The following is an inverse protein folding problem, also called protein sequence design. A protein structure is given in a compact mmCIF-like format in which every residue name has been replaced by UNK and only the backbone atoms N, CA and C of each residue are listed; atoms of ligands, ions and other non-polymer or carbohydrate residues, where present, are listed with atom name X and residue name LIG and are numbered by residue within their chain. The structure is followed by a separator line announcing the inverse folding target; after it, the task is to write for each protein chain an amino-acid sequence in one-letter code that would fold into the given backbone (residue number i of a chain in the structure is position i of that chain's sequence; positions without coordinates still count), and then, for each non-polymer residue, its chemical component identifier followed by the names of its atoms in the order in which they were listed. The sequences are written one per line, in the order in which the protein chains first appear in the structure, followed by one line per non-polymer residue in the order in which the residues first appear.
data_IF_007570458865
#
_entry.id   IF_007570458865
#
_cell.length_a   1.000
_cell.length_b   1.000
_cell.length_c   1.000
_cell.angle_alpha   90.00
_cell.angle_beta   90.00
_cell.angle_gamma   90.00
#
_symmetry.space_group_name_H-M   'P 1'
#
loop_
_entity.id
_entity.type
_entity.pdbx_description
1 polymer ?
#
# COMPACT_ATOMS: atom_id res chain seq x y z
N UNK A 1 -5.76 18.43 -15.08
CA UNK A 1 -5.68 17.29 -14.94
C UNK A 1 -7.18 17.14 -13.96
N UNK A 2 -7.83 16.14 -14.41
CA UNK A 2 -9.60 16.02 -13.55
C UNK A 2 -9.26 15.16 -12.38
N UNK A 3 -10.16 15.60 -11.17
CA UNK A 3 -10.66 14.62 -9.80
C UNK A 3 -10.60 13.26 -10.04
N UNK A 4 -10.93 12.87 -11.24
CA UNK A 4 -10.95 10.91 -11.96
C UNK A 4 -9.52 10.76 -11.99
N UNK A 5 -8.96 11.41 -13.10
CA UNK A 5 -7.46 11.21 -13.29
C UNK A 5 -6.43 11.20 -12.03
N UNK A 6 -6.93 11.97 -10.65
CA UNK A 6 -5.77 12.34 -9.78
C UNK A 6 -6.25 10.73 -9.05
N UNK A 7 -7.82 10.18 -8.76
CA UNK A 7 -7.91 9.33 -8.18
C UNK A 7 -7.48 7.96 -8.61
N UNK A 8 -7.67 7.87 -10.35
CA UNK A 8 -7.01 6.61 -10.94
C UNK A 8 -5.53 6.62 -11.18
N UNK A 9 -4.89 7.85 -10.42
CA UNK A 9 -3.03 7.56 -10.40
C UNK A 9 -2.80 7.18 -9.22
N UNK A 10 -3.50 7.57 -8.08
CA UNK A 10 -3.71 7.14 -6.65
C UNK A 10 -4.02 5.71 -6.19
N UNK A 11 -4.81 5.41 -6.86
CA UNK A 11 -5.25 4.16 -6.46
C UNK A 11 -4.01 2.85 -7.29
N UNK A 12 -3.89 3.13 -8.70
CA UNK A 12 -2.81 2.47 -9.39
C UNK A 12 -1.20 3.03 -8.50
N UNK A 13 -0.86 3.63 -7.73
CA UNK A 13 0.15 3.72 -6.97
C UNK A 13 0.50 2.69 -6.09
N UNK A 14 -1.10 2.82 -5.41
CA UNK A 14 -1.46 1.89 -4.28
C UNK A 14 -1.66 0.67 -4.71
N UNK A 15 -1.85 -0.19 -5.95
CA UNK A 15 -1.89 -1.26 -6.40
C UNK A 15 -0.68 -1.81 -6.62
N UNK A 16 0.17 -0.77 -6.96
CA UNK A 16 1.87 -1.37 -7.41
C UNK A 16 2.48 -1.18 -6.22
N UNK A 17 2.67 -0.70 -5.03
CA UNK A 17 2.63 -0.40 -3.39
C UNK A 17 2.33 -1.73 -3.27
N UNK A 18 1.07 -2.30 -3.29
CA UNK A 18 1.13 -3.91 -2.74
C UNK A 18 1.88 -4.68 -3.24
N UNK A 19 1.69 -4.72 -5.23
CA UNK A 19 2.59 -5.52 -5.68
C UNK A 19 4.23 -5.63 -5.31
N UNK A 20 4.53 -4.73 -5.00
CA UNK A 20 5.93 -4.59 -4.52
C UNK A 20 6.14 -5.11 -3.38
N UNK A 21 5.55 -4.78 -2.65
CA UNK A 21 5.45 -5.90 -1.08
C UNK A 21 5.14 -7.24 -1.11
N UNK A 22 4.47 -8.07 -2.04
CA UNK A 22 4.41 -9.12 -2.45
C UNK A 22 6.11 -9.77 -3.00
N UNK A 23 6.51 -9.08 -4.12
CA UNK A 23 7.44 -9.89 -4.31
C UNK A 23 8.96 -9.52 -3.18
N UNK A 24 8.82 -8.65 -2.86
CA UNK A 24 10.01 -8.38 -1.52
C UNK A 24 9.65 -9.07 -0.23
N UNK A 25 8.56 -9.95 -0.22
CA UNK A 25 7.90 -10.80 0.68
C UNK A 25 8.41 -12.55 -0.08
N UNK A 26 8.63 -12.88 -1.27
CA UNK A 26 9.30 -13.56 -2.09
C UNK A 26 10.57 -13.42 -1.80
N UNK A 27 11.06 -12.82 -1.96
CA UNK A 27 12.19 -12.45 -1.78
C UNK A 27 13.06 -12.38 -0.74
N UNK A 28 12.30 -12.20 0.47
CA UNK A 28 13.08 -12.50 1.77
C UNK A 28 12.45 -13.66 2.06
N UNK A 29 11.25 -14.79 1.75
CA UNK A 29 10.99 -16.12 1.83
C UNK A 29 12.29 -16.89 1.25
N UNK A 30 12.40 -16.82 -0.27
CA UNK A 30 13.86 -17.12 -0.84
C UNK A 30 14.91 -16.78 -0.13
N UNK A 31 15.86 -16.15 0.29
CA UNK A 31 16.64 -15.64 1.17
C UNK A 31 16.53 -16.39 2.29
N UNK A 32 15.79 -16.53 3.18
CA UNK A 32 15.28 -17.38 4.64
C UNK A 32 15.80 -18.79 3.98
N UNK A 33 15.06 -19.28 2.90
CA UNK A 33 15.36 -20.44 2.86
C UNK A 33 16.78 -21.46 2.20
N UNK A 34 17.75 -19.83 1.62
CA UNK A 34 19.42 -20.38 1.59
C UNK A 34 20.05 -20.17 2.74
N UNK A 35 19.14 -19.63 4.22
CA UNK A 35 19.67 -19.53 5.44
C UNK A 35 20.12 -18.44 6.10
N UNK A 36 19.98 -16.89 5.50
CA UNK A 36 20.13 -15.62 5.49
C UNK A 36 19.28 -15.27 6.56
N UNK A 37 18.61 -15.73 7.19
CA UNK A 37 17.78 -15.23 7.94
C UNK A 37 18.00 -14.09 8.84
N UNK A 38 18.96 -13.41 8.91
CA UNK A 38 19.33 -11.88 9.38
C UNK A 38 18.78 -10.74 8.45
N UNK A 39 19.24 -11.19 7.03
CA UNK A 39 18.74 -10.20 5.99
C UNK A 39 17.28 -10.55 5.35
N UNK A 40 16.99 -11.87 5.41
CA UNK A 40 15.83 -11.87 5.36
C UNK A 40 14.90 -11.28 6.54
N UNK A 41 15.00 -11.06 7.48
CA UNK A 41 14.59 -10.68 8.98
C UNK A 41 14.95 -8.83 8.51
N UNK A 42 15.36 -7.87 7.76
CA UNK A 42 15.71 -6.30 7.51
C UNK A 42 14.70 -6.40 6.58
N UNK A 43 14.57 -7.28 5.33
CA UNK A 43 13.80 -6.73 4.69
C UNK A 43 12.42 -7.15 4.89
N UNK A 44 11.91 -8.04 6.02
CA UNK A 44 11.04 -8.07 6.49
C UNK A 44 10.30 -6.95 7.33
N UNK A 45 11.42 -6.32 7.83
CA UNK A 45 10.90 -5.31 8.91
C UNK A 45 11.01 -3.91 8.24
N UNK A 46 11.23 -4.01 6.84
CA UNK A 46 11.66 -2.81 6.03
C UNK A 46 9.85 -3.10 5.34
N UNK A 47 9.51 -4.00 5.01
CA UNK A 47 8.36 -4.29 4.60
C UNK A 47 6.82 -3.91 5.52
N UNK A 48 7.24 -4.61 6.76
CA UNK A 48 6.03 -3.61 8.05
C UNK A 48 6.09 -2.40 7.71
N UNK A 49 7.09 -1.27 8.01
CA UNK A 49 6.49 -0.07 7.15
C UNK A 49 6.31 0.23 5.74
N UNK A 50 6.31 -0.56 4.72
CA UNK A 50 5.67 -0.29 3.74
C UNK A 50 4.34 -0.77 3.81
N UNK A 51 3.92 -1.45 4.40
CA UNK A 51 2.58 -1.94 4.23
C UNK A 51 1.89 -1.06 5.92
N UNK A 52 2.65 -0.61 6.70
CA UNK A 52 1.92 0.52 7.86
C UNK A 52 1.27 1.81 6.46
N UNK A 53 2.13 2.42 5.78
CA UNK A 53 2.04 3.21 4.84
C UNK A 53 1.04 3.08 3.87
N UNK A 54 0.58 2.05 2.94
CA UNK A 54 -0.42 1.45 2.21
C UNK A 54 -1.38 1.24 2.82
N UNK A 55 -1.84 1.22 4.47
CA UNK A 55 -2.75 1.20 5.27
C UNK A 55 -3.17 2.67 4.82
N UNK A 56 -2.09 3.72 5.25
CA UNK A 56 -2.67 4.97 5.38
C UNK A 56 -2.86 5.55 4.24
N UNK A 57 -2.22 5.34 3.08
CA UNK A 57 -2.94 5.81 1.54
C UNK A 57 -4.09 4.83 1.11
N UNK A 58 -4.39 3.68 2.00
CA UNK A 58 -5.95 3.26 1.29
C UNK A 58 -6.74 3.89 2.33
N UNK A 59 -6.74 4.44 3.27
CA UNK A 59 -7.77 5.50 4.41
C UNK A 59 -7.57 6.74 4.10
N UNK A 60 -6.46 7.45 3.38
CA UNK A 60 -6.96 8.59 2.21
C UNK A 60 -7.19 8.46 1.53
N UNK A 61 -7.54 7.44 0.60
CA UNK A 61 -7.93 7.50 -1.04
C UNK A 61 -9.94 6.88 -0.85
N UNK A 62 -9.89 5.92 0.68
CA UNK A 62 -11.05 5.94 0.89
C UNK A 62 -11.80 7.15 1.66
N UNK A 63 -11.27 8.20 2.70
CA UNK A 63 -12.07 9.63 2.87
C UNK A 63 -11.86 10.49 1.50
N UNK A 64 -11.38 10.63 0.61
CA UNK A 64 -11.44 10.66 -0.72
C UNK A 64 -12.35 10.64 -1.71
N UNK A 65 -12.94 9.37 -1.79
CA UNK A 65 -14.10 8.65 -2.23
C UNK A 65 -15.44 8.71 -1.74
N UNK A 66 -15.73 9.24 -0.28
CA UNK A 66 -16.63 9.47 0.53
C UNK A 66 -16.68 10.95 -0.20
N UNK A 67 -18.20 11.23 -1.11
CA UNK A 67 -18.71 12.30 -1.64
C UNK A 67 -19.37 12.71 -0.38
N UNK A 68 -19.49 13.67 -0.08
CA UNK A 68 -19.93 14.56 0.78
C UNK A 68 -21.36 13.97 1.35
N UNK A 69 -21.47 13.60 2.69
CA UNK A 69 -23.36 13.80 2.79
C UNK A 69 -24.15 14.35 1.85
N UNK A 70 -25.00 14.51 1.16
CA UNK A 70 -25.77 15.62 0.64
C UNK A 70 -26.51 16.44 2.18
N UNK A 71 -26.32 17.40 1.69
CA UNK A 71 -27.27 18.27 2.86
C UNK A 71 -28.30 17.67 2.93
N UNK A 72 -28.97 17.29 3.85
CA UNK A 72 -30.26 16.85 4.97
C UNK A 72 -30.58 18.37 4.54
N UNK A 73 -31.30 19.03 3.98
CA UNK A 73 -32.71 19.96 3.63
C UNK A 73 -33.59 19.70 4.97
N UNK A 74 -33.94 20.46 5.96
CA UNK A 74 -34.94 20.44 6.88
C UNK A 74 -35.93 21.13 6.74
#
# INVERSE_FOLDING_TARGET
MSDKEITTALNLINQRQARLASACKEIADWIDRQGDVPVAGKIRDTLKAVEADDQLVRKTLTSLSVERPLPRFR
#
